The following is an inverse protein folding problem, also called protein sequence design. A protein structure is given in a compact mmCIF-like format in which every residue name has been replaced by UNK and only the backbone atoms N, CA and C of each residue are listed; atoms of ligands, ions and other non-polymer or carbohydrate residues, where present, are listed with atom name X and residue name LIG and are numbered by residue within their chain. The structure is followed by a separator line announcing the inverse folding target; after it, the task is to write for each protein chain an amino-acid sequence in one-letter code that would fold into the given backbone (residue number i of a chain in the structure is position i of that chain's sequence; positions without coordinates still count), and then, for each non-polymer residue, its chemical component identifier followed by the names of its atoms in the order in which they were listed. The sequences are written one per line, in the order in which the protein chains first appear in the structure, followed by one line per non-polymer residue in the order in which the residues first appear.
data_IF_104013951475
#
_entry.id   IF_104013951475
#
_cell.length_a   1.000
_cell.length_b   1.000
_cell.length_c   1.000
_cell.angle_alpha   90.00
_cell.angle_beta   90.00
_cell.angle_gamma   90.00
#
_symmetry.space_group_name_H-M   'P 1'
#
loop_
_entity.id
_entity.type
_entity.pdbx_description
1 polymer ?
#
# COMPACT_ATOMS: atom_id res chain seq x y z
N UNK A 1 13.73 11.21 8.57
CA UNK A 1 12.47 9.83 8.28
C UNK A 1 13.19 8.76 9.30
N UNK A 2 12.25 8.91 10.66
CA UNK A 2 12.69 7.88 11.42
C UNK A 2 11.66 6.54 11.18
N UNK A 3 12.30 5.46 11.18
CA UNK A 3 11.53 4.36 10.84
C UNK A 3 11.40 3.48 12.51
N UNK A 4 10.19 2.68 12.16
CA UNK A 4 9.96 1.90 13.32
C UNK A 4 10.25 0.61 13.13
N UNK A 5 10.09 -0.18 14.66
CA UNK A 5 10.60 -1.35 14.29
C UNK A 5 11.85 -1.65 13.44
N UNK A 6 12.64 -1.18 13.94
CA UNK A 6 14.83 -1.47 13.32
C UNK A 6 15.11 -2.50 14.48
N UNK A 7 15.08 -3.37 13.92
CA UNK A 7 15.97 -4.63 14.46
C UNK A 7 17.13 -5.23 13.97
N UNK A 8 18.06 -5.85 14.94
CA UNK A 8 19.31 -6.78 14.32
C UNK A 8 19.25 -6.76 12.58
N UNK A 9 17.95 -7.37 12.30
CA UNK A 9 17.40 -8.27 11.25
C UNK A 9 17.07 -7.40 9.63
N UNK A 10 16.41 -5.98 10.10
CA UNK A 10 16.00 -4.82 9.40
C UNK A 10 17.38 -3.15 9.11
N UNK A 11 18.32 -3.63 9.77
CA UNK A 11 19.04 -2.18 10.05
C UNK A 11 19.80 -1.78 9.40
N UNK A 12 20.63 -3.25 8.32
CA UNK A 12 21.53 -2.77 7.00
C UNK A 12 20.81 -2.71 6.24
N UNK A 13 19.35 -2.63 6.06
CA UNK A 13 19.02 -2.70 5.00
C UNK A 13 18.13 -0.65 5.08
N UNK A 14 17.76 -0.19 6.62
CA UNK A 14 17.06 0.69 6.66
C UNK A 14 18.87 2.07 6.42
N UNK A 15 19.76 1.29 6.78
CA UNK A 15 21.05 1.92 6.25
C UNK A 15 21.42 2.33 4.79
N UNK A 16 21.05 1.11 3.87
CA UNK A 16 21.22 1.26 3.19
C UNK A 16 19.90 1.91 2.26
N UNK A 17 18.92 2.14 2.66
CA UNK A 17 17.84 2.65 2.13
C UNK A 17 18.10 4.11 2.16
N UNK A 18 18.60 4.77 3.42
CA UNK A 18 18.94 6.07 3.54
C UNK A 18 20.03 6.72 2.59
N UNK A 19 20.52 6.02 1.53
CA UNK A 19 21.49 6.30 0.66
C UNK A 19 21.16 6.30 -0.79
N UNK A 20 20.28 6.20 -0.22
CA UNK A 20 19.17 5.64 -2.30
C UNK A 20 18.62 7.09 -2.78
N UNK A 21 18.64 7.83 -3.54
CA UNK A 21 17.54 8.42 -4.16
C UNK A 21 16.08 8.53 -3.82
N UNK A 22 16.24 7.28 -3.83
CA UNK A 22 14.41 7.10 -3.12
C UNK A 22 14.25 7.38 -1.66
N UNK A 23 15.09 7.73 -0.95
CA UNK A 23 15.31 8.14 0.37
C UNK A 23 14.82 9.42 0.64
N UNK A 24 14.51 10.42 -0.75
CA UNK A 24 14.03 11.93 -0.39
C UNK A 24 12.75 11.54 -1.75
N UNK A 25 11.43 11.19 -0.92
CA UNK A 25 10.42 10.86 -1.89
C UNK A 25 10.01 12.39 -2.63
N UNK A 26 9.49 12.07 -3.70
CA UNK A 26 8.53 13.68 -3.81
C UNK A 26 7.38 13.56 -3.29
N UNK A 27 6.95 14.90 -3.04
CA UNK A 27 5.92 15.05 -2.19
C UNK A 27 4.76 15.09 -2.48
N UNK A 28 3.34 14.26 -3.00
CA UNK A 28 2.68 13.72 -3.43
C UNK A 28 2.00 15.15 -4.09
N UNK A 29 1.55 16.22 -3.31
CA UNK A 29 0.83 17.11 -4.30
C UNK A 29 1.92 17.82 -5.22
N UNK A 30 3.01 17.28 -5.91
CA UNK A 30 3.72 17.85 -6.93
C UNK A 30 3.46 16.51 -7.85
N UNK A 31 2.80 15.17 -7.25
CA UNK A 31 2.63 14.23 -8.37
C UNK A 31 1.88 14.28 -9.11
N UNK A 32 2.02 14.31 -10.57
CA UNK A 32 1.08 14.19 -11.86
C UNK A 32 0.74 12.64 -11.86
N UNK A 33 -0.58 12.57 -11.91
CA UNK A 33 -0.76 10.99 -12.04
C UNK A 33 -1.08 10.50 -13.38
N UNK A 34 -1.18 11.52 -14.36
CA UNK A 34 -0.38 11.16 -16.16
C UNK A 34 0.49 10.39 -15.73
N UNK A 35 1.48 10.89 -15.26
CA UNK A 35 3.29 10.01 -15.98
C UNK A 35 3.15 8.72 -14.98
N UNK A 36 2.21 8.13 -14.77
CA UNK A 36 2.46 6.74 -13.57
C UNK A 36 1.35 6.03 -14.23
N UNK A 37 1.88 4.80 -14.23
CA UNK A 37 1.11 3.79 -14.98
C UNK A 37 0.10 2.75 -14.04
N UNK A 38 0.87 2.67 -12.96
CA UNK A 38 -0.04 2.18 -11.44
C UNK A 38 1.05 2.89 -10.61
N UNK A 39 -0.07 3.05 -9.54
CA UNK A 39 0.02 2.83 -7.78
C UNK A 39 0.09 2.24 -7.05
N UNK A 40 1.35 1.83 -6.18
CA UNK A 40 1.05 0.74 -5.18
C UNK A 40 1.48 1.84 -3.92
N UNK A 41 0.86 1.39 -2.96
CA UNK A 41 0.32 1.92 -1.62
C UNK A 41 0.96 0.42 -0.33
N UNK A 42 1.64 0.59 0.02
CA UNK A 42 2.31 -0.63 0.81
C UNK A 42 1.89 0.09 2.05
N UNK A 43 1.97 -1.47 2.82
CA UNK A 43 1.81 -1.69 4.18
C UNK A 43 2.08 -0.30 4.94
N UNK A 44 1.76 0.83 5.65
CA UNK A 44 1.99 1.61 6.12
C UNK A 44 1.24 1.98 7.76
N UNK A 45 1.60 1.94 8.72
CA UNK A 45 0.50 2.17 9.97
C UNK A 45 0.09 3.25 9.99
N UNK A 46 0.67 4.71 9.09
CA UNK A 46 0.60 6.10 9.46
C UNK A 46 -0.20 5.89 8.42
N UNK A 47 -0.74 5.59 7.41
CA UNK A 47 -1.76 5.70 6.11
C UNK A 47 -3.12 5.78 6.96
N UNK A 48 -3.33 5.54 8.14
CA UNK A 48 -4.34 5.86 9.01
C UNK A 48 -4.75 6.86 9.62
N UNK A 49 -3.79 7.83 9.73
CA UNK A 49 -3.83 9.59 9.87
C UNK A 49 -3.70 10.15 9.38
N UNK A 50 -2.46 9.75 7.88
CA UNK A 50 -2.69 11.33 7.18
C UNK A 50 -2.72 10.69 5.95
N UNK A 51 -2.51 9.30 5.48
CA UNK A 51 -3.55 9.13 3.75
C UNK A 51 -4.87 8.96 4.04
N UNK A 52 -5.42 8.38 5.07
CA UNK A 52 -6.48 8.08 4.91
C UNK A 52 -7.72 9.80 4.83
N UNK A 53 -7.05 10.80 5.44
CA UNK A 53 -8.08 11.85 4.43
C UNK A 53 -7.24 13.34 4.18
N UNK A 54 -5.87 12.33 3.36
CA UNK A 54 -5.38 13.36 2.35
C UNK A 54 -5.98 13.49 1.14
N UNK A 55 -6.18 15.12 0.26
CA UNK A 55 -7.30 15.46 -0.61
C UNK A 55 -6.06 15.12 -1.75
N UNK A 56 -4.82 15.09 -1.71
CA UNK A 56 -3.33 14.90 -2.83
C UNK A 56 -3.59 13.49 -3.49
N UNK A 57 -3.38 12.81 -2.44
CA UNK A 57 -3.86 11.15 -2.63
C UNK A 57 -5.34 10.76 -3.20
N UNK A 58 -6.41 11.66 -2.76
CA UNK A 58 -7.50 11.56 -3.40
C UNK A 58 -7.56 11.94 -4.72
N UNK A 59 -7.04 12.84 -5.22
CA UNK A 59 -7.10 13.20 -6.36
C UNK A 59 -6.28 12.32 -7.47
N UNK A 60 -5.22 12.07 -6.94
CA UNK A 60 -4.48 10.74 -7.76
C UNK A 60 -5.31 9.57 -7.87
N UNK A 61 -5.99 9.07 -6.90
CA UNK A 61 -7.32 7.88 -7.04
C UNK A 61 -8.37 8.30 -7.63
N UNK A 62 -8.81 9.37 -7.76
CA UNK A 62 -9.92 9.31 -8.98
C UNK A 62 -9.38 9.53 -10.41
N UNK A 63 -8.03 10.03 -10.21
CA UNK A 63 -7.77 10.07 -12.13
C UNK A 63 -6.94 8.56 -12.20
N UNK A 64 -6.49 7.96 -11.35
CA UNK A 64 -6.05 6.33 -11.79
C UNK A 64 -7.80 5.53 -12.06
N UNK A 65 -8.69 5.67 -10.90
CA UNK A 65 -9.68 5.35 -11.38
C UNK A 65 -10.88 5.77 -12.66
N UNK A 66 -10.62 6.78 -13.30
CA UNK A 66 -11.28 7.19 -14.31
C UNK A 66 -10.59 6.53 -15.57
N UNK A 67 -9.36 6.29 -15.25
CA UNK A 67 -8.45 6.25 -16.38
C UNK A 67 -8.06 4.91 -16.45
N UNK A 68 -9.16 4.22 -15.71
CA UNK A 68 -8.52 2.42 -14.83
C UNK A 68 -7.40 1.99 -15.12
N UNK A 69 -6.46 2.83 -14.46
CA UNK A 69 -5.45 2.62 -14.15
C UNK A 69 -4.56 1.49 -13.13
N UNK A 70 -3.84 0.24 -12.88
CA UNK A 70 -3.64 -0.27 -11.95
C UNK A 70 -3.68 0.24 -10.63
N UNK A 71 -4.01 0.08 -9.31
CA UNK A 71 -3.85 0.27 -7.85
C UNK A 71 -3.78 -0.77 -7.27
N UNK A 72 -2.58 -0.47 -6.58
CA UNK A 72 -2.54 -1.53 -5.55
C UNK A 72 -2.07 -1.21 -3.93
N UNK A 73 -3.09 -2.03 -3.19
CA UNK A 73 -2.97 -1.41 -1.72
C UNK A 73 -2.67 -2.58 -0.52
N UNK A 74 -1.57 -2.75 0.02
CA UNK A 74 -1.73 -3.59 1.04
C UNK A 74 -1.85 -3.21 2.55
N UNK A 75 -2.37 -4.48 2.95
CA UNK A 75 -2.18 -3.80 4.54
C UNK A 75 -3.05 -2.57 5.25
N UNK A 76 -2.37 -1.78 6.13
CA UNK A 76 -2.26 -0.79 6.71
C UNK A 76 -3.02 0.29 5.38
N UNK A 77 -2.08 -0.21 4.79
CA UNK A 77 -2.16 1.37 3.21
C UNK A 77 -3.26 1.39 2.46
N UNK A 78 -4.07 -0.23 2.80
CA UNK A 78 -5.78 0.48 2.21
C UNK A 78 -6.59 1.39 2.69
N UNK A 79 -6.25 1.87 4.27
CA UNK A 79 -6.40 2.77 4.79
C UNK A 79 -6.32 4.16 3.79
N UNK A 80 -5.74 4.52 2.99
CA UNK A 80 -5.10 5.21 2.15
C UNK A 80 -5.97 5.56 0.97
N UNK A 81 -7.12 4.38 0.60
CA UNK A 81 -8.47 4.23 -0.32
C UNK A 81 -9.33 5.43 0.75
N UNK A 82 -9.74 5.26 1.51
CA UNK A 82 -11.19 5.93 2.23
C UNK A 82 -11.01 7.71 2.03
N UNK A 83 -9.67 7.60 1.62
CA UNK A 83 -9.99 9.55 1.45
C UNK A 83 -10.58 10.02 -0.09
N UNK A 84 -10.56 8.63 -0.98
CA UNK A 84 -11.16 9.45 -2.21
C UNK A 84 -12.70 9.46 -2.16
N UNK A 85 -13.52 10.41 -1.79
CA UNK A 85 -14.76 10.73 -2.01
C UNK A 85 -14.67 11.02 -3.22
N UNK A 86 -16.50 11.02 -4.11
CA UNK A 86 -16.96 12.15 -4.88
C UNK A 86 -17.40 12.97 -4.72
N UNK A 87 -17.87 14.25 -5.47
CA UNK A 87 -18.24 14.86 -5.14
C UNK A 87 -19.86 15.46 -4.00
N UNK A 88 -20.44 14.30 -4.61
CA UNK A 88 -21.66 13.79 -3.42
C UNK A 88 -21.62 13.05 -2.53
N UNK A 89 -20.08 13.11 -2.13
CA UNK A 89 -19.74 12.46 -0.77
C UNK A 89 -19.41 11.00 -0.77
N UNK A 90 -19.95 10.27 -1.88
CA UNK A 90 -20.16 8.88 -1.97
C UNK A 90 -18.57 8.33 -1.98
N UNK A 91 -17.87 7.22 -1.85
CA UNK A 91 -17.02 6.46 -2.44
C UNK A 91 -16.82 6.27 -3.20
N UNK A 92 -15.34 6.90 -4.06
CA UNK A 92 -14.74 6.63 -5.12
C UNK A 92 -14.99 4.98 -5.42
N UNK A 93 -14.51 4.06 -4.74
CA UNK A 93 -14.49 2.64 -4.57
C UNK A 93 -16.12 1.94 -4.05
N UNK A 94 -17.05 2.98 -4.34
CA UNK A 94 -18.37 2.16 -3.86
C UNK A 94 -18.88 0.86 -4.78
N UNK A 95 -19.28 -0.24 -4.39
CA UNK A 95 -19.46 -1.20 -4.93
C UNK A 95 -18.44 -2.28 -5.42
N UNK A 96 -16.92 -1.53 -5.44
CA UNK A 96 -16.11 -2.75 -5.00
C UNK A 96 -15.59 -3.43 -4.24
N UNK A 97 -15.39 -4.99 -4.57
CA UNK A 97 -14.94 -5.88 -3.62
C UNK A 97 -12.94 -5.44 -3.18
N UNK A 98 -13.35 -5.24 -1.81
CA UNK A 98 -12.06 -4.94 -0.96
C UNK A 98 -11.65 -5.71 -0.03
N UNK A 99 -10.37 -5.79 0.63
CA UNK A 99 -10.00 -6.58 1.34
C UNK A 99 -8.42 -5.31 1.99
N UNK A 100 -8.62 -6.01 3.85
CA UNK A 100 -7.31 -5.44 4.27
C UNK A 100 -6.92 -5.62 5.31
N UNK A 101 -6.51 -5.17 6.98
CA UNK A 101 -6.95 -5.92 8.02
C UNK A 101 -7.73 -6.32 8.75
N UNK A 102 -7.92 -7.20 9.10
CA UNK A 102 -9.30 -7.86 9.58
C UNK A 102 -9.41 -7.07 10.77
N UNK A 103 -10.51 -6.67 11.62
CA UNK A 103 -10.59 -6.24 12.67
C UNK A 103 -10.02 -7.74 13.44
N UNK A 104 -10.23 -8.75 13.25
CA UNK A 104 -8.94 -9.57 13.87
C UNK A 104 -7.39 -10.19 14.57
N UNK A 105 -7.23 -9.00 12.88
CA UNK A 105 -5.52 -8.84 13.22
C UNK A 105 -5.56 -7.48 13.92
N UNK A 106 -6.47 -6.77 13.84
CA UNK A 106 -6.28 -5.19 14.45
C UNK A 106 -6.64 -5.33 15.90
N UNK A 107 -7.39 -6.03 16.58
CA UNK A 107 -7.76 -6.44 17.83
C UNK A 107 -6.50 -7.34 18.92
N UNK A 108 -5.66 -7.47 18.08
CA UNK A 108 -4.23 -8.39 18.61
C UNK A 108 -3.21 -7.07 19.24
N UNK A 109 -3.20 -6.31 18.33
CA UNK A 109 -2.55 -4.97 18.21
C UNK A 109 -2.73 -4.29 19.42
N UNK A 110 -1.66 -4.01 20.30
CA UNK A 110 -2.00 -3.19 21.33
C UNK A 110 -2.36 -1.23 21.38
N UNK A 111 -2.48 -1.15 19.75
CA UNK A 111 -3.15 0.01 19.83
C UNK A 111 -4.14 -0.31 18.86
N UNK A 112 -4.85 -0.95 19.32
CA UNK A 112 -6.40 -1.02 18.64
C UNK A 112 -7.24 0.12 18.98
N UNK A 113 -7.39 0.75 20.35
CA UNK A 113 -8.47 1.28 20.66
C UNK A 113 -8.28 2.76 20.39
N UNK A 114 -6.50 3.17 19.69
CA UNK A 114 -6.50 4.37 19.23
C UNK A 114 -6.29 4.75 17.81
N UNK A 115 -6.83 3.53 17.21
CA UNK A 115 -7.23 3.58 15.63
C UNK A 115 -7.83 4.88 15.39
N UNK A 116 -7.49 5.63 14.07
CA UNK A 116 -9.16 6.70 14.02
C UNK A 116 -9.44 5.97 12.98
N UNK A 117 -9.09 4.76 12.38
CA UNK A 117 -10.02 4.35 11.07
C UNK A 117 -10.34 3.04 11.35
N UNK A 118 -10.89 2.09 11.24
CA UNK A 118 -11.31 0.25 11.20
C UNK A 118 -11.55 0.27 9.17
N UNK A 119 -10.25 -0.09 8.94
CA UNK A 119 -10.63 0.22 7.18
C UNK A 119 -11.70 -0.70 6.70
N UNK A 120 -12.28 -1.78 7.44
CA UNK A 120 -13.39 -3.73 6.89
C UNK A 120 -14.82 -2.73 7.93
N UNK A 121 -15.06 -1.14 8.69
CA UNK A 121 -16.42 -1.15 9.10
C UNK A 121 -16.35 0.26 7.74
N UNK A 122 -15.57 1.26 7.43
CA UNK A 122 -15.45 2.17 6.52
C UNK A 122 -15.91 1.30 5.51
N UNK A 123 -15.35 0.43 4.79
CA UNK A 123 -15.76 -0.03 3.68
C UNK A 123 -17.27 -0.81 3.29
N UNK A 124 -17.37 -1.48 4.67
CA UNK A 124 -19.02 -1.79 4.54
C UNK A 124 -19.84 -0.46 4.45
N UNK A 125 -19.87 0.07 5.35
CA UNK A 125 -20.59 1.29 5.89
C UNK A 125 -20.78 2.11 4.11
N UNK A 126 -19.21 2.85 3.48
CA UNK A 126 -19.48 3.14 2.03
C UNK A 126 -19.93 2.29 1.23
N UNK A 127 -20.63 1.20 1.36
CA UNK A 127 -21.43 0.42 0.17
C UNK A 127 -20.53 0.06 -0.47
N UNK A 128 -19.48 -1.39 0.12
CA UNK A 128 -18.31 -2.16 -0.73
C UNK A 128 -18.54 -3.45 -0.11
N UNK A 129 -17.85 -4.52 -1.07
CA UNK A 129 -17.87 -5.65 -0.15
C UNK A 129 -16.17 -5.81 0.55
N UNK A 130 -16.77 -6.01 1.49
CA UNK A 130 -15.52 -6.28 2.58
C UNK A 130 -15.34 -7.88 2.28
N UNK A 131 -13.94 -8.54 1.96
CA UNK A 131 -13.56 -9.82 2.14
C UNK A 131 -12.14 -10.00 2.96
N UNK A 132 -12.22 -11.12 3.92
CA UNK A 132 -10.47 -11.49 4.85
C UNK A 132 -10.70 -12.82 5.08
N UNK A 133 -9.70 -13.34 4.94
CA UNK A 133 -9.32 -14.85 5.28
C UNK A 133 -9.06 -14.92 6.86
N UNK A 134 -8.23 -16.24 7.37
CA UNK A 134 -8.26 -16.29 8.74
C UNK A 134 -6.95 -15.12 9.41
N UNK A 135 -6.59 -14.53 9.66
CA UNK A 135 -5.76 -13.97 10.73
C UNK A 135 -4.26 -14.48 10.86
N UNK A 136 -3.38 -13.61 10.28
CA UNK A 136 -2.05 -13.49 9.00
C UNK A 136 -1.91 -14.80 7.54
N UNK A 137 -2.99 -14.85 7.59
CA UNK A 137 -3.71 -15.63 6.35
C UNK A 137 -3.34 -14.98 4.92
N UNK A 138 -2.78 -15.73 3.94
CA UNK A 138 -3.04 -15.10 2.47
C UNK A 138 -4.02 -14.83 1.95
N UNK A 139 -4.26 -13.15 1.83
CA UNK A 139 -5.74 -12.86 1.57
C UNK A 139 -5.56 -11.66 0.29
N UNK A 140 -6.00 -11.65 -1.03
CA UNK A 140 -5.64 -10.68 -2.31
C UNK A 140 -7.01 -11.17 -2.53
N UNK A 141 -7.07 -9.33 -3.10
CA UNK A 141 -8.76 -9.48 -3.95
C UNK A 141 -8.31 -8.40 -5.28
N UNK A 142 -8.64 -8.89 -5.75
CA UNK A 142 -8.59 -8.21 -7.36
C UNK A 142 -9.98 -7.88 -7.99
N UNK A 143 -10.53 -6.67 -8.43
CA UNK A 143 -11.58 -6.23 -8.65
C UNK A 143 -11.26 -5.14 -9.79
N UNK A 144 -11.82 -5.59 -10.71
CA UNK A 144 -11.23 -4.36 -11.86
C UNK A 144 -10.03 -4.37 -12.43
N UNK A 145 -9.39 -2.83 -11.89
CA UNK A 145 -8.12 -2.41 -11.96
C UNK A 145 -7.49 -2.06 -10.76
N UNK A 146 -8.07 -2.32 -9.20
CA UNK A 146 -8.49 -2.15 -7.85
C UNK A 146 -7.37 -3.86 -7.54
N UNK A 147 -6.14 -3.92 -6.66
CA UNK A 147 -5.91 -4.68 -6.04
C UNK A 147 -5.74 -4.77 -4.38
N UNK A 148 -6.07 -5.65 -3.95
CA UNK A 148 -6.34 -5.11 -2.57
C UNK A 148 -5.04 -6.46 -1.46
N UNK A 149 -4.65 -6.01 -0.75
CA UNK A 149 -4.23 -7.18 0.11
C UNK A 149 -4.14 -7.14 1.58
N UNK A 150 -4.71 -8.62 2.51
CA UNK A 150 -5.75 -8.34 3.59
C UNK A 150 -3.88 -7.61 4.46
N UNK A 151 -2.52 -8.49 4.34
CA UNK A 151 -1.70 -8.09 5.47
C UNK A 151 -0.57 -8.58 4.74
N UNK A 152 0.80 -8.76 6.01
CA UNK A 152 2.02 -8.62 5.16
C UNK A 152 2.46 -9.85 4.38
N UNK A 153 1.76 -10.91 4.72
CA UNK A 153 1.91 -12.84 3.54
C UNK A 153 1.05 -12.23 2.34
N UNK A 154 0.09 -11.33 2.13
CA UNK A 154 0.01 -10.99 1.25
C UNK A 154 0.23 -9.91 -0.13
N UNK A 155 1.39 -9.40 0.75
CA UNK A 155 2.07 -8.58 -0.24
C UNK A 155 2.52 -8.89 -1.50
N UNK A 156 3.41 -10.09 -1.44
CA UNK A 156 4.00 -10.76 -2.82
C UNK A 156 2.86 -10.85 -3.92
N UNK A 157 1.52 -12.10 -3.49
CA UNK A 157 0.45 -12.10 -4.35
C UNK A 157 0.22 -10.66 -4.74
N UNK A 158 0.35 -9.83 -4.28
CA UNK A 158 -0.92 -8.40 -4.23
C UNK A 158 -0.17 -7.62 -5.40
N UNK A 159 1.30 -7.67 -5.39
CA UNK A 159 2.28 -6.94 -6.27
C UNK A 159 2.66 -7.77 -7.93
N UNK A 160 2.59 -8.93 -7.46
CA UNK A 160 2.37 -9.81 -8.82
C UNK A 160 0.98 -9.55 -9.65
N UNK A 161 -0.23 -9.48 -9.04
CA UNK A 161 -1.20 -9.41 -9.83
C UNK A 161 -1.59 -7.77 -10.36
N UNK A 162 -0.65 -6.57 -9.50
CA UNK A 162 -0.47 -5.64 -9.97
C UNK A 162 0.22 -5.59 -11.72
N UNK A 163 1.63 -6.15 -11.26
CA UNK A 163 2.43 -6.73 -12.43
C UNK A 163 2.12 -6.73 -13.52
N UNK A 164 0.87 -8.32 -13.48
CA UNK A 164 -0.08 -8.50 -14.42
C UNK A 164 -0.66 -7.82 -14.60
N UNK A 165 -1.53 -6.70 -14.70
CA UNK A 165 -2.45 -5.80 -15.13
C UNK A 165 -1.39 -4.52 -15.34
N UNK A 166 -0.26 -4.69 -15.08
CA UNK A 166 0.29 -3.76 -15.92
C UNK A 166 1.16 -4.17 -17.31
N UNK A 167 0.74 -5.69 -17.32
CA UNK A 167 1.46 -6.15 -18.38
C UNK A 167 0.20 -6.52 -19.74
N UNK A 168 -0.81 -6.83 -19.16
CA UNK A 168 -2.11 -6.81 -20.07
C UNK A 168 -2.48 -5.84 -21.12
N UNK A 169 -2.02 -4.85 -20.32
CA UNK A 169 -2.68 -3.34 -21.47
C UNK A 169 -1.91 -2.89 -22.85
N UNK A 170 -2.03 -2.80 -24.04
CA UNK A 170 -0.94 -1.78 -24.68
C UNK A 170 -1.30 -0.34 -24.13
N UNK A 171 -0.27 0.36 -23.46
CA UNK A 171 0.13 1.46 -23.50
C UNK A 171 0.26 2.20 -25.21
N UNK A 172 -0.28 3.38 -25.53
CA UNK A 172 0.33 3.91 -26.75
C UNK A 172 2.14 4.37 -26.24
N UNK A 173 2.80 3.77 -27.05
CA UNK A 173 4.09 4.02 -27.41
C UNK A 173 4.92 5.13 -26.56
N UNK A 174 5.18 5.05 -25.42
CA UNK A 174 6.09 6.19 -24.68
C UNK A 174 6.83 5.11 -23.72
N UNK A 175 8.37 5.98 -24.18
CA UNK A 175 10.12 5.35 -23.69
C UNK A 175 9.39 4.99 -21.98
N UNK A 176 9.12 3.60 -21.56
CA UNK A 176 8.60 2.79 -20.99
C UNK A 176 9.72 3.15 -19.59
N UNK A 177 9.44 4.22 -18.59
CA UNK A 177 9.97 4.81 -18.03
C UNK A 177 8.44 4.18 -16.41
N UNK A 178 9.40 3.07 -16.09
CA UNK A 178 8.38 2.80 -15.14
C UNK A 178 8.97 3.26 -13.88
N UNK A 179 8.29 4.00 -13.34
CA UNK A 179 8.44 5.12 -11.99
C UNK A 179 7.58 4.58 -11.09
N UNK A 180 8.12 4.01 -10.39
CA UNK A 180 6.99 3.22 -8.99
C UNK A 180 6.84 4.54 -8.35
N UNK A 181 5.68 4.64 -7.56
CA UNK A 181 5.54 5.54 -6.51
C UNK A 181 5.09 4.84 -5.57
N UNK A 182 5.93 5.21 -4.82
CA UNK A 182 6.56 4.63 -2.85
C UNK A 182 6.15 5.90 -2.40
N UNK A 183 5.08 5.65 -1.89
CA UNK A 183 4.14 6.81 -1.15
C UNK A 183 5.01 6.52 0.34
N UNK A 184 5.68 6.96 0.80
CA UNK A 184 6.32 6.79 2.10
C UNK A 184 5.94 8.24 2.84
N UNK A 185 4.94 8.37 3.64
CA UNK A 185 4.25 9.47 4.26
C UNK A 185 4.99 8.74 5.93
N UNK A 186 5.95 10.16 5.67
CA UNK A 186 6.71 10.35 7.35
C UNK A 186 5.96 11.66 7.92
N UNK A 187 5.67 11.04 9.15
CA UNK A 187 5.49 12.15 10.46
C UNK A 187 5.84 10.72 11.78
N UNK A 188 6.48 11.27 12.65
CA UNK A 188 7.03 10.53 13.65
C UNK A 188 6.19 10.85 15.07
N UNK A 189 6.07 10.46 16.16
CA UNK A 189 5.85 10.78 17.13
C UNK A 189 6.10 9.50 17.76
N UNK A 190 6.18 9.90 19.80
CA UNK A 190 6.96 8.94 20.87
C UNK A 190 6.39 8.25 21.48
N UNK A 191 7.02 7.69 22.49
CA UNK A 191 7.37 6.70 23.88
C UNK A 191 6.72 5.26 23.86
N UNK A 192 7.90 4.82 25.05
CA UNK A 192 7.21 3.94 25.72
C UNK A 192 8.26 2.15 25.48
N UNK A 193 9.11 2.54 26.67
CA UNK A 193 9.49 0.67 26.87
C UNK A 193 8.72 -0.36 27.73
N UNK A 194 8.45 -1.35 27.64
CA UNK A 194 9.73 -2.14 27.91
C UNK A 194 9.21 -3.49 27.88
N UNK A 195 9.74 -4.47 27.29
CA UNK A 195 8.82 -6.03 27.51
C UNK A 195 9.05 -7.22 26.36
N UNK A 196 10.38 -7.84 26.88
CA UNK A 196 11.26 -9.12 26.51
C UNK A 196 10.81 -9.95 25.68
N UNK A 197 11.92 -10.62 24.77
CA UNK A 197 11.29 -10.95 23.36
C UNK A 197 11.17 -12.56 23.95
N UNK A 198 10.19 -13.59 22.45
CA UNK A 198 9.85 -14.66 22.15
C UNK A 198 10.81 -15.11 21.42
N UNK A 199 11.46 -16.40 20.80
CA UNK A 199 12.45 -16.46 19.82
C UNK A 199 11.99 -17.24 18.81
N UNK A 200 11.66 -16.78 17.51
CA UNK A 200 11.96 -17.80 16.15
C UNK A 200 12.08 -17.41 15.34
N UNK A 201 12.83 -18.38 14.74
CA UNK A 201 14.09 -18.93 13.96
C UNK A 201 14.29 -17.77 12.34
N UNK A 202 15.23 -17.28 12.07
CA UNK A 202 15.26 -16.69 10.89
C UNK A 202 14.42 -17.47 9.53
N UNK A 203 13.59 -16.89 8.55
CA UNK A 203 13.43 -17.72 7.39
C UNK A 203 14.09 -16.51 6.77
N UNK A 204 15.08 -16.53 5.67
CA UNK A 204 15.59 -15.66 4.91
C UNK A 204 14.98 -15.64 3.61
N UNK A 205 13.83 -14.45 3.34
CA UNK A 205 13.36 -14.51 2.19
C UNK A 205 13.81 -13.27 1.46
N UNK A 206 15.07 -13.30 1.06
CA UNK A 206 15.69 -12.51 0.11
C UNK A 206 14.78 -11.99 -0.91
N UNK A 207 14.48 -11.02 -1.11
CA UNK A 207 13.99 -10.15 -2.41
C UNK A 207 15.08 -9.31 -2.70
N UNK A 208 15.52 -9.60 -3.64
CA UNK A 208 16.22 -8.70 -4.96
C UNK A 208 15.30 -8.23 -5.95
N UNK A 209 15.23 -7.27 -5.32
CA UNK A 209 14.49 -5.95 -7.25
C UNK A 209 15.85 -5.86 -7.55
N UNK A 210 16.55 -6.93 -8.13
CA UNK A 210 17.45 -6.05 -9.08
C UNK A 210 16.37 -6.32 -10.87
N UNK A 211 16.11 -5.04 -11.02
CA UNK A 211 15.94 -4.46 -12.30
C UNK A 211 16.61 -4.13 -13.32
N UNK A 212 17.48 -5.58 -14.14
CA UNK A 212 17.69 -5.51 -15.08
C UNK A 212 17.02 -5.00 -16.49
N UNK A 213 17.70 -4.39 -17.02
CA UNK A 213 16.75 -4.14 -18.72
C UNK A 213 16.48 -5.24 -19.27
N UNK A 214 15.24 -5.69 -19.60
CA UNK A 214 15.10 -6.56 -20.60
C UNK A 214 15.11 -5.89 -21.81
N UNK A 215 16.01 -5.90 -22.35
CA UNK A 215 16.20 -5.56 -24.22
C UNK A 215 16.20 -6.75 -24.67
N UNK A 216 14.48 -6.97 -25.02
CA UNK A 216 14.07 -7.76 -26.60
C UNK A 216 15.07 -7.12 -27.87
N UNK A 217 15.84 -8.05 -28.67
CA UNK A 217 15.86 -7.82 -29.83
C UNK A 217 15.00 -8.11 -30.49
N UNK A 218 15.22 -7.83 -32.10
CA UNK A 218 13.79 -7.64 -32.92
C UNK A 218 13.49 -8.94 -32.96
#
# INVERSE_FOLDING_TARGET
MDFVDVNESNARWVQDFRLKAYASPAKLESIDGARYHALLIPSCPGALADLASSGSLARILQHFRSESKPICAVGHGVAALCCATNEDGSWVFQGYSVTGPSVYELVRAPGFAHLPLIVEDFVKDAGASFSASEPDAMHVVLDRHLVTGQNASSTAPAVHSLIFLCGSREWPAWPLHVQLCLAVTGTGWFQGKEGRPVPTRPCPVQWHAKLNKVQMAP
#
